data_IF_354158787875
#
_entry.id   IF_354158787875
#
_cell.length_a   1.000
_cell.length_b   1.000
_cell.length_c   1.000
_cell.angle_alpha   90.00
_cell.angle_beta   90.00
_cell.angle_gamma   90.00
#
_symmetry.space_group_name_H-M   'P 1'
#
loop_
_entity.id
_entity.type
_entity.pdbx_description
1 polymer ?
#
# COMPACT_ATOMS: atom_id res chain seq x y z
N UNK A 1 2.97 -10.38 -11.83
CA UNK A 1 4.01 -10.35 -10.17
C UNK A 1 2.70 -11.05 -9.19
N UNK A 2 1.86 -9.90 -9.40
CA UNK A 2 0.99 -9.95 -7.86
C UNK A 2 0.71 -11.52 -7.35
N UNK A 3 -0.21 -11.86 -8.95
CA UNK A 3 -0.50 -13.48 -8.38
C UNK A 3 0.54 -14.43 -8.32
N UNK A 4 1.60 -14.52 -8.34
CA UNK A 4 2.40 -15.57 -7.54
C UNK A 4 2.67 -15.36 -6.43
N UNK A 5 2.84 -13.94 -5.87
CA UNK A 5 3.20 -13.79 -4.07
C UNK A 5 1.67 -14.16 -3.95
N UNK A 6 0.30 -13.94 -4.42
CA UNK A 6 -0.64 -14.08 -4.08
C UNK A 6 -0.69 -15.92 -3.32
N UNK A 7 0.02 -16.83 -4.43
CA UNK A 7 -0.52 -18.35 -4.45
C UNK A 7 0.88 -18.75 -3.33
N UNK A 8 2.05 -17.92 -3.48
CA UNK A 8 2.79 -18.04 -2.14
C UNK A 8 2.24 -17.60 -0.86
N UNK A 9 2.04 -16.99 -0.63
CA UNK A 9 1.16 -16.70 0.75
C UNK A 9 0.25 -17.47 0.81
N UNK A 10 -0.95 -18.07 -0.24
CA UNK A 10 -1.51 -19.15 0.66
C UNK A 10 -1.18 -20.46 0.56
N UNK A 11 -0.03 -20.80 0.22
CA UNK A 11 1.05 -21.92 0.36
C UNK A 11 1.26 -21.65 1.81
N UNK A 12 1.67 -20.51 2.66
CA UNK A 12 2.27 -20.09 3.67
C UNK A 12 1.26 -20.31 4.83
N UNK A 13 0.08 -20.05 4.21
CA UNK A 13 -0.78 -19.75 5.37
C UNK A 13 -1.40 -21.05 5.67
N UNK A 14 -1.43 -22.13 4.70
CA UNK A 14 -1.45 -23.60 4.87
C UNK A 14 -0.29 -23.83 5.68
N UNK A 15 0.50 -23.86 5.57
CA UNK A 15 1.63 -24.37 6.22
C UNK A 15 1.69 -23.51 7.76
N UNK A 16 1.28 -22.32 7.64
CA UNK A 16 1.31 -22.03 9.55
C UNK A 16 0.20 -22.44 10.47
N UNK A 17 -1.13 -22.58 9.35
CA UNK A 17 -2.20 -24.02 9.70
C UNK A 17 -1.85 -24.27 10.36
N UNK A 18 -1.25 -25.45 9.64
CA UNK A 18 -0.94 -26.71 10.07
C UNK A 18 0.54 -26.66 11.29
N UNK A 19 1.33 -25.85 11.17
CA UNK A 19 2.37 -25.87 12.32
C UNK A 19 1.94 -25.46 13.42
N UNK A 20 0.95 -24.67 13.42
CA UNK A 20 0.02 -24.23 14.64
C UNK A 20 -0.39 -24.54 14.99
N UNK A 21 -1.96 -25.76 14.34
CA UNK A 21 -2.47 -26.63 15.06
C UNK A 21 -1.54 -27.73 15.48
N UNK A 22 -0.23 -27.95 15.42
CA UNK A 22 0.56 -29.09 15.72
C UNK A 22 1.55 -28.83 16.90
N UNK A 23 1.42 -27.71 16.89
CA UNK A 23 2.63 -27.22 18.40
C UNK A 23 0.97 -26.64 19.17
N UNK A 24 -0.08 -26.72 19.09
CA UNK A 24 -1.30 -26.23 20.21
C UNK A 24 -1.92 -27.64 20.43
N UNK A 25 -1.90 -28.61 20.01
CA UNK A 25 -2.61 -29.85 19.95
C UNK A 25 -1.34 -31.06 20.05
N UNK A 26 -0.24 -30.80 20.89
CA UNK A 26 0.39 -31.88 21.75
C UNK A 26 0.53 -32.97 20.60
N UNK A 27 0.93 -32.97 19.04
CA UNK A 27 1.20 -33.62 18.18
C UNK A 27 2.21 -34.86 18.78
N UNK A 28 2.42 -35.86 18.68
CA UNK A 28 3.43 -37.27 18.86
C UNK A 28 4.53 -36.58 17.91
N UNK A 29 4.35 -35.93 16.75
CA UNK A 29 5.43 -36.06 15.48
C UNK A 29 5.55 -34.11 15.50
N UNK A 30 6.80 -33.57 15.29
CA UNK A 30 7.24 -32.26 15.80
C UNK A 30 7.18 -32.11 13.93
N UNK A 31 6.14 -31.21 13.62
CA UNK A 31 5.87 -30.49 12.34
C UNK A 31 7.14 -29.39 11.89
N UNK A 32 7.76 -29.35 11.17
CA UNK A 32 8.86 -28.61 11.12
C UNK A 32 8.08 -27.46 10.04
N UNK A 33 8.65 -25.77 10.72
CA UNK A 33 8.26 -24.59 9.67
C UNK A 33 9.08 -24.37 8.61
N UNK A 34 9.11 -23.60 7.75
CA UNK A 34 9.76 -23.76 6.97
C UNK A 34 9.98 -21.53 6.69
N UNK A 35 10.98 -21.55 7.80
CA UNK A 35 11.02 -19.52 8.19
C UNK A 35 11.93 -18.72 6.81
N UNK A 36 12.68 -19.77 5.91
CA UNK A 36 13.23 -19.04 4.77
C UNK A 36 11.91 -18.86 3.84
N UNK A 37 10.81 -19.55 3.62
CA UNK A 37 9.70 -19.47 2.65
C UNK A 37 8.87 -18.31 3.18
N UNK A 38 8.71 -18.31 4.78
CA UNK A 38 8.16 -17.15 5.66
C UNK A 38 8.81 -15.85 5.00
N UNK A 39 10.32 -15.92 5.35
CA UNK A 39 10.83 -14.17 5.33
C UNK A 39 11.02 -13.88 3.87
N UNK A 40 10.94 -15.13 2.35
CA UNK A 40 10.64 -14.34 1.32
C UNK A 40 9.67 -14.15 0.99
N UNK A 41 8.02 -15.16 1.71
CA UNK A 41 7.25 -14.19 1.19
C UNK A 41 6.87 -12.62 1.62
N UNK A 42 7.61 -12.26 2.92
CA UNK A 42 7.23 -11.48 3.76
C UNK A 42 7.78 -10.37 2.87
N UNK A 43 9.12 -10.32 2.51
CA UNK A 43 10.45 -9.44 1.50
C UNK A 43 9.78 -9.05 0.26
N UNK A 44 8.99 -10.46 -0.31
CA UNK A 44 8.26 -9.86 -1.68
C UNK A 44 7.18 -9.13 -1.52
N UNK A 45 6.19 -9.18 -0.43
CA UNK A 45 5.21 -8.43 -0.13
C UNK A 45 5.53 -6.69 0.00
N UNK A 46 6.59 -6.58 1.04
CA UNK A 46 7.38 -5.36 1.38
C UNK A 46 8.22 -4.77 0.02
N UNK A 47 8.68 -5.41 -0.88
CA UNK A 47 9.41 -4.66 -1.78
C UNK A 47 8.14 -4.39 -2.67
N UNK A 48 6.67 -5.22 -2.81
CA UNK A 48 6.03 -4.57 -3.66
C UNK A 48 5.73 -2.86 -4.10
N UNK A 49 5.03 -2.20 -4.77
CA UNK A 49 4.80 -0.87 -5.44
C UNK A 49 3.80 -0.89 -4.31
N UNK A 50 3.46 0.45 -3.66
CA UNK A 50 2.59 1.00 -2.91
C UNK A 50 0.94 0.76 -3.91
N UNK A 51 0.51 -0.11 -3.79
CA UNK A 51 -0.99 -0.41 -4.35
C UNK A 51 -1.92 -1.10 -3.29
N UNK A 52 -2.85 -0.83 -3.69
CA UNK A 52 -4.46 -1.75 -3.32
C UNK A 52 -3.85 -3.15 -3.02
N UNK A 53 -3.31 -3.81 -3.82
CA UNK A 53 -2.69 -5.20 -3.78
C UNK A 53 -1.90 -5.87 -2.62
N UNK A 54 -1.14 -4.61 -2.65
CA UNK A 54 -0.04 -4.35 -1.51
C UNK A 54 -0.16 -4.18 -0.33
N UNK A 55 -1.51 -3.44 0.08
CA UNK A 55 -2.05 -3.59 1.06
C UNK A 55 -3.35 -4.70 1.49
N UNK A 56 -3.43 -5.48 0.78
CA UNK A 56 -4.38 -6.43 1.31
C UNK A 56 -3.37 -7.46 1.16
N UNK A 57 -2.83 -7.81 0.79
CA UNK A 57 -1.90 -8.86 0.48
C UNK A 57 -1.04 -8.43 2.00
N UNK A 58 -0.46 -7.22 2.66
CA UNK A 58 0.47 -6.67 4.21
C UNK A 58 -1.27 -7.68 5.25
N UNK A 59 -2.59 -7.01 5.10
CA UNK A 59 -3.59 -7.36 5.76
C UNK A 59 -3.71 -8.82 5.98
N UNK A 60 -3.27 -9.43 5.37
CA UNK A 60 -3.92 -10.82 4.52
C UNK A 60 -2.49 -11.56 5.60
N UNK A 61 -1.57 -11.33 5.34
CA UNK A 61 -0.48 -11.81 5.90
C UNK A 61 -0.22 -11.47 7.58
N UNK A 62 -0.60 -10.08 7.73
CA UNK A 62 -1.03 -9.77 9.24
C UNK A 62 -1.81 -10.92 10.16
N UNK A 63 -2.79 -11.00 9.52
CA UNK A 63 -4.01 -12.32 10.32
C UNK A 63 -3.79 -13.20 10.06
N UNK A 64 -3.64 -13.65 8.95
CA UNK A 64 -3.94 -15.72 8.83
C UNK A 64 -2.34 -15.73 9.01
N UNK A 65 -0.80 -14.99 9.10
CA UNK A 65 0.40 -15.43 9.26
C UNK A 65 1.03 -15.04 10.42
N UNK A 66 1.09 -13.68 10.66
CA UNK A 66 2.18 -13.17 11.74
C UNK A 66 1.35 -13.43 12.73
N UNK A 67 -0.22 -13.28 13.13
CA UNK A 67 -0.50 -13.49 14.59
C UNK A 67 -0.76 -14.59 14.83
N UNK A 68 -1.14 -15.98 13.94
CA UNK A 68 -0.41 -17.05 14.76
C UNK A 68 0.80 -17.52 14.92
N UNK A 69 2.01 -17.11 13.95
CA UNK A 69 3.12 -17.50 14.01
C UNK A 69 3.43 -16.47 15.55
N UNK A 70 3.12 -15.84 16.10
CA UNK A 70 3.71 -14.83 16.95
C UNK A 70 3.48 -15.04 18.47
N UNK A 71 2.14 -15.85 18.60
CA UNK A 71 2.08 -16.70 19.85
C UNK A 71 2.85 -18.12 19.82
N UNK A 72 3.43 -18.47 19.30
CA UNK A 72 4.27 -19.62 19.11
C UNK A 72 5.65 -18.99 19.13
N UNK A 73 5.88 -18.22 18.26
CA UNK A 73 7.42 -17.32 18.19
C UNK A 73 7.49 -15.57 18.35
N UNK A 74 6.95 -15.24 19.34
CA UNK A 74 7.20 -13.98 19.84
C UNK A 74 8.27 -13.10 19.54
N UNK A 75 9.24 -13.42 18.82
CA UNK A 75 10.43 -12.91 18.45
C UNK A 75 10.42 -11.85 16.82
N UNK A 76 9.58 -13.13 16.21
CA UNK A 76 9.08 -12.32 15.13
C UNK A 76 8.22 -11.20 14.69
N UNK A 77 7.52 -10.81 16.31
CA UNK A 77 6.94 -9.80 16.04
C UNK A 77 7.82 -8.47 15.88
N UNK A 78 8.94 -8.51 16.24
CA UNK A 78 9.80 -7.24 16.32
C UNK A 78 10.33 -6.75 14.71
N UNK A 79 10.81 -7.99 13.94
CA UNK A 79 11.26 -8.12 12.42
C UNK A 79 10.24 -8.21 11.10
N UNK A 80 8.98 -8.52 11.78
CA UNK A 80 8.37 -9.10 10.27
C UNK A 80 6.25 -9.18 11.10
N UNK A 81 6.62 -7.27 10.70
CA UNK A 81 5.40 -6.39 11.42
C UNK A 81 5.06 -5.56 10.12
N UNK A 82 3.75 -5.72 9.29
CA UNK A 82 3.28 -4.53 8.24
C UNK A 82 2.12 -3.67 9.07
N UNK A 83 1.93 -3.98 10.52
CA UNK A 83 1.11 -2.83 11.06
C UNK A 83 0.98 -1.51 11.14
N UNK A 84 2.31 -0.97 10.92
CA UNK A 84 2.40 0.61 11.18
C UNK A 84 2.19 0.62 9.32
N UNK A 85 3.02 0.32 8.18
CA UNK A 85 2.45 0.59 6.82
C UNK A 85 1.33 0.56 6.51
N UNK A 86 1.01 -0.51 7.46
CA UNK A 86 -0.97 -0.45 7.30
C UNK A 86 -1.82 0.55 7.54
N UNK A 87 -1.41 1.00 8.44
CA UNK A 87 -2.07 2.36 9.40
C UNK A 87 -1.69 3.31 8.61
N UNK A 88 -0.24 3.78 8.45
CA UNK A 88 -0.01 4.74 7.94
C UNK A 88 -0.61 4.55 6.08
N UNK A 89 -0.32 3.68 5.47
CA UNK A 89 -0.33 3.92 4.04
C UNK A 89 -2.14 3.07 3.35
N UNK A 90 -2.67 2.39 4.26
CA UNK A 90 -4.24 2.29 3.69
C UNK A 90 -5.46 3.51 3.67
N UNK A 91 -5.18 3.72 4.83
CA UNK A 91 -5.75 5.43 4.38
C UNK A 91 -5.79 6.17 3.57
N UNK A 92 -5.11 6.22 2.95
CA UNK A 92 -4.35 7.64 1.96
C UNK A 92 -4.68 6.77 0.30
N UNK A 93 -4.31 5.49 0.43
CA UNK A 93 -4.78 4.38 -0.68
C UNK A 93 -6.00 4.72 -1.01
N UNK A 94 -6.77 4.79 -0.02
CA UNK A 94 -8.71 4.50 -0.33
C UNK A 94 -8.88 6.04 -0.45
N UNK A 95 -8.07 6.60 0.16
CA UNK A 95 -8.31 8.64 -0.12
C UNK A 95 -8.32 8.97 -1.79
N UNK A 96 -7.08 8.05 -2.25
CA UNK A 96 -6.78 8.43 -3.75
C UNK A 96 -7.55 7.37 -4.75
N UNK A 97 -7.99 6.26 -4.33
CA UNK A 97 -8.90 5.76 -4.80
C UNK A 97 -10.23 6.18 -5.10
N UNK A 98 -10.74 7.22 -4.40
CA UNK A 98 -11.67 7.79 -3.68
C UNK A 98 -11.98 8.83 -4.40
N UNK A 99 -10.76 9.82 -4.29
CA UNK A 99 -10.78 11.10 -6.01
C UNK A 99 -10.58 10.36 -6.94
N UNK A 100 -10.13 9.46 -7.31
CA UNK A 100 -10.10 9.17 -8.53
C UNK A 100 -10.92 9.06 -9.26
N UNK A 101 -11.97 8.34 -8.64
CA UNK A 101 -13.70 7.93 -9.33
C UNK A 101 -14.44 8.89 -8.96
N UNK A 102 -14.50 9.60 -8.04
CA UNK A 102 -14.86 10.96 -7.88
C UNK A 102 -14.22 12.22 -9.13
N UNK A 103 -12.93 12.19 -9.83
CA UNK A 103 -12.50 13.47 -10.64
C UNK A 103 -13.08 12.64 -12.12
N UNK A 104 -12.79 11.34 -11.82
CA UNK A 104 -13.36 10.28 -13.79
C UNK A 104 -14.87 10.77 -13.46
N UNK A 105 -15.69 10.75 -12.45
CA UNK A 105 -17.13 10.93 -12.98
C UNK A 105 -17.69 12.23 -13.20
N UNK A 106 -16.56 13.45 -12.27
CA UNK A 106 -16.80 14.47 -12.85
C UNK A 106 -16.48 14.56 -14.15
N UNK A 107 -15.43 14.08 -14.48
CA UNK A 107 -15.03 14.36 -16.17
C UNK A 107 -15.90 14.23 -17.28
N UNK A 108 -16.24 12.46 -16.80
CA UNK A 108 -17.25 12.04 -18.04
C UNK A 108 -18.59 12.80 -18.06
N UNK A 109 -18.73 13.18 -16.81
CA UNK A 109 -20.40 13.86 -16.36
C UNK A 109 -20.12 15.65 -16.32
N UNK A 110 -19.13 16.16 -16.63
CA UNK A 110 -18.95 17.58 -16.22
C UNK A 110 -20.02 18.56 -16.85
N UNK A 111 -20.43 18.23 -17.98
CA UNK A 111 -21.55 18.98 -18.90
C UNK A 111 -23.02 18.29 -18.32
N UNK A 112 -23.24 17.29 -17.48
CA UNK A 112 -24.46 16.62 -17.06
C UNK A 112 -25.43 17.70 -16.44
N UNK A 113 -27.02 18.03 -16.69
CA UNK A 113 -27.31 18.54 -15.46
C UNK A 113 -27.23 18.16 -14.23
N UNK A 114 -26.67 16.90 -13.79
CA UNK A 114 -26.81 16.61 -12.08
C UNK A 114 -25.48 16.33 -12.52
N UNK A 115 -24.32 17.75 -12.23
CA UNK A 115 -22.92 17.49 -12.52
C UNK A 115 -22.77 17.03 -10.83
N UNK A 116 -22.07 15.68 -11.27
CA UNK A 116 -20.81 15.38 -9.75
C UNK A 116 -20.46 16.57 -9.01
N UNK A 117 -20.19 16.04 -7.36
CA UNK A 117 -19.20 17.08 -6.57
C UNK A 117 -18.40 16.43 -6.76
N UNK A 118 -16.63 17.13 -6.37
CA UNK A 118 -15.97 16.75 -6.02
C UNK A 118 -15.23 17.53 -4.57
N UNK A 119 -14.85 16.12 -3.95
CA UNK A 119 -14.35 16.51 -2.34
C UNK A 119 -13.01 17.35 -2.77
N UNK A 120 -12.76 18.18 -3.20
CA UNK A 120 -11.88 19.78 -2.69
C UNK A 120 -11.16 19.79 -2.04
N UNK A 121 -11.63 19.41 -0.46
CA UNK A 121 -11.44 19.76 1.09
C UNK A 121 -10.54 18.22 1.37
N UNK A 122 -10.82 16.90 0.70
CA UNK A 122 -10.25 15.93 1.26
C UNK A 122 -8.70 15.85 0.07
N UNK A 123 -9.33 15.94 -1.37
CA UNK A 123 -7.93 16.62 -2.13
C UNK A 123 -6.75 17.23 -1.56
N UNK A 124 -7.27 18.49 -1.10
CA UNK A 124 -6.11 19.33 -0.63
C UNK A 124 -5.30 18.65 0.78
N UNK A 125 -6.39 17.87 1.67
CA UNK A 125 -5.90 17.07 3.37
C UNK A 125 -4.99 16.21 2.59
N UNK A 126 -4.96 15.18 1.49
CA UNK A 126 -4.27 14.63 0.53
C UNK A 126 -2.83 14.81 0.60
N UNK A 127 -3.16 15.71 -0.66
CA UNK A 127 -1.58 16.44 -0.80
C UNK A 127 -0.41 16.82 -0.01
N UNK A 128 -1.35 17.39 1.65
CA UNK A 128 -0.45 17.53 2.65
C UNK A 128 -0.47 16.56 3.72
N UNK A 129 -0.91 15.38 3.39
CA UNK A 129 -0.42 14.20 3.92
C UNK A 129 0.48 13.32 3.33
N UNK A 130 0.78 13.24 2.12
CA UNK A 130 1.89 12.82 1.00
C UNK A 130 2.75 13.58 1.45
N UNK A 131 2.34 14.69 1.48
CA UNK A 131 3.79 15.56 1.74
C UNK A 131 4.87 15.50 2.90
N UNK A 132 3.96 15.28 4.12
CA UNK A 132 4.72 14.53 5.36
C UNK A 132 5.07 13.65 5.52
N UNK A 133 5.04 12.31 4.40
CA UNK A 133 5.43 11.08 4.70
C UNK A 133 7.14 10.99 4.69
N UNK A 134 7.86 10.62 5.63
CA UNK A 134 9.34 10.79 5.92
C UNK A 134 10.14 9.97 4.83
N UNK A 135 9.79 8.85 4.75
CA UNK A 135 9.89 8.01 3.82
C UNK A 135 9.89 8.44 2.46
N UNK A 136 11.27 8.86 2.13
CA UNK A 136 11.15 9.30 0.63
C UNK A 136 10.84 8.18 -0.73
N UNK A 137 11.11 7.44 -0.42
CA UNK A 137 10.92 5.97 -1.59
C UNK A 137 9.10 6.07 -1.55
N UNK A 138 8.98 6.05 -0.10
CA UNK A 138 6.42 5.66 -0.13
C UNK A 138 6.54 7.27 -0.98
N UNK A 139 6.70 8.00 -0.11
CA UNK A 139 6.27 9.62 -0.41
C UNK A 139 6.55 9.94 -1.99
N UNK A 140 7.74 9.17 -2.84
CA UNK A 140 8.05 9.32 -4.05
C UNK A 140 6.46 8.66 -4.99
N UNK A 141 6.41 7.49 -4.42
CA UNK A 141 5.49 7.10 -4.86
C UNK A 141 3.75 7.04 -4.82
N UNK A 142 3.46 8.09 -3.72
CA UNK A 142 2.37 8.47 -3.05
C UNK A 142 2.21 9.71 -4.07
N UNK A 143 3.30 10.31 -4.30
CA UNK A 143 3.05 11.61 -5.38
C UNK A 143 2.70 11.31 -6.63
N UNK A 144 3.39 10.33 -7.22
CA UNK A 144 2.99 10.09 -8.42
C UNK A 144 1.70 9.12 -8.90
N UNK A 145 1.61 8.49 -7.72
CA UNK A 145 -0.45 8.38 -7.64
C UNK A 145 -1.16 8.76 -8.10
N UNK A 146 -0.96 9.99 -6.82
CA UNK A 146 -1.73 11.41 -6.89
C UNK A 146 -1.77 12.06 -8.27
N UNK A 147 -0.50 12.56 -8.85
CA UNK A 147 -0.36 13.11 -9.97
C UNK A 147 -1.27 12.19 -11.44
N UNK A 148 -0.67 10.99 -11.46
CA UNK A 148 -1.26 9.97 -11.92
C UNK A 148 -2.78 9.55 -12.21
N UNK A 149 -3.41 9.48 -11.03
CA UNK A 149 -5.27 9.11 -10.84
C UNK A 149 -5.60 10.24 -10.72
N UNK A 150 -5.08 11.42 -9.94
CA UNK A 150 -6.23 12.06 -9.47
C UNK A 150 -6.28 13.94 -10.19
N UNK A 151 -4.17 14.22 -10.14
CA UNK A 151 -4.26 15.68 -10.78
C UNK A 151 -4.43 15.13 -12.00
N UNK A 152 -4.13 14.21 -13.05
CA UNK A 152 -3.94 14.29 -14.44
C UNK A 152 -5.65 14.65 -14.96
N UNK A 153 -6.54 13.76 -14.12
CA UNK A 153 -8.20 13.93 -14.53
C UNK A 153 -8.78 15.47 -14.51
N UNK A 154 -8.58 15.50 -12.82
CA UNK A 154 -9.22 16.67 -12.44
C UNK A 154 -8.64 18.27 -13.08
N UNK A 155 -7.48 17.96 -13.87
CA UNK A 155 -6.78 19.66 -14.25
C UNK A 155 -7.67 19.39 -15.56
N UNK A 156 -8.27 18.76 -16.47
CA UNK A 156 -8.74 18.98 -17.33
C UNK A 156 -10.03 19.26 -17.27
N UNK A 157 -10.89 19.41 -16.37
CA UNK A 157 -11.98 19.85 -15.96
C UNK A 157 -11.62 21.07 -15.34
N UNK A 158 -10.40 21.21 -14.16
CA UNK A 158 -10.20 22.75 -13.86
C UNK A 158 -8.46 22.81 -13.94
N UNK A 159 -8.54 23.30 -15.21
CA UNK A 159 -7.07 23.53 -15.15
C UNK A 159 -6.17 24.23 -14.60
N UNK A 160 -6.53 25.29 -13.49
CA UNK A 160 -5.75 26.11 -12.44
C UNK A 160 -4.89 25.03 -11.32
N UNK A 161 -5.98 23.86 -11.31
CA UNK A 161 -5.83 23.17 -10.12
C UNK A 161 -4.02 22.26 -10.44
N UNK A 162 -3.87 22.14 -11.32
CA UNK A 162 -2.51 21.79 -11.97
C UNK A 162 -1.05 22.39 -11.64
N UNK A 163 -1.30 23.69 -11.88
CA UNK A 163 -0.28 24.31 -11.15
C UNK A 163 0.11 24.89 -10.01
N UNK A 164 -1.57 24.78 -8.71
CA UNK A 164 -1.44 24.69 -7.57
C UNK A 164 -1.30 23.56 -7.07
N UNK A 165 -1.35 22.60 -7.08
CA UNK A 165 -1.48 21.40 -6.33
C UNK A 165 0.16 20.04 -7.24
N UNK A 166 0.41 20.46 -8.29
CA UNK A 166 1.26 19.46 -8.65
C UNK A 166 2.80 18.89 -7.65
N UNK A 167 3.24 17.90 -7.62
CA UNK A 167 4.41 17.58 -6.57
C UNK A 167 5.81 17.79 -8.23
N UNK A 168 5.41 18.10 -9.76
CA UNK A 168 6.60 18.26 -10.10
C UNK A 168 8.09 18.86 -9.80
N UNK A 169 8.15 20.00 -9.30
CA UNK A 169 9.23 20.35 -8.43
C UNK A 169 9.58 19.25 -7.15
N UNK A 170 9.20 18.78 -6.97
CA UNK A 170 9.60 17.83 -5.53
C UNK A 170 9.87 16.59 -6.08
N UNK A 171 9.46 16.24 -7.28
CA UNK A 171 9.75 14.79 -7.81
C UNK A 171 10.69 15.09 -8.62
N UNK A 172 11.66 16.31 -8.84
CA UNK A 172 12.86 17.05 -9.65
C UNK A 172 13.57 16.79 -8.79
N UNK A 173 13.75 17.25 -7.86
CA UNK A 173 14.42 17.60 -6.29
C UNK A 173 14.91 15.84 -5.59
N UNK A 174 13.48 15.08 -5.83
CA UNK A 174 14.34 14.09 -5.36
C UNK A 174 15.12 13.13 -6.48
N UNK A 175 14.83 12.96 -8.23
CA UNK A 175 15.41 12.44 -8.66
C UNK A 175 16.79 13.33 -8.80
N UNK A 176 16.92 14.55 -8.91
CA UNK A 176 18.17 15.04 -8.85
C UNK A 176 19.45 14.93 -7.18
N UNK A 177 18.58 14.27 -6.49
CA UNK A 177 19.32 14.18 -4.83
C UNK A 177 19.81 12.24 -5.46
N UNK A 178 18.52 11.28 -6.14
CA UNK A 178 19.28 10.14 -6.63
C UNK A 178 20.34 10.12 -7.27
N UNK A 179 20.76 11.23 -8.08
CA UNK A 179 21.73 10.69 -8.92
C UNK A 179 22.78 11.52 -8.73
N UNK A 180 23.07 12.39 -7.60
CA UNK A 180 24.56 12.47 -6.87
C UNK A 180 24.89 11.88 -5.57
N UNK A 181 24.34 10.61 -5.83
CA UNK A 181 24.86 9.40 -4.81
C UNK A 181 25.04 8.25 -5.57
N UNK A 182 25.01 8.23 -7.28
CA UNK A 182 25.99 7.53 -7.95
C UNK A 182 27.35 7.75 -8.11
#
# INVERSE_FOLDING_TARGET
MSHEIYKKLQQLEVSVKNYYAAQSQYLPYPISFNFSFFREVYDLIKLMPLTKDKIQLMERFELNVRQKLSSIHPKLNYSFNFSEDINLYKPLIEQLDSLNQQARSLFNDYFAFNRPVFNWHAFRNLRNQISNIPNQTDKKQLMLLFENNVLQVISQVEPKVYASFTFTPELAEMSSLDSKKQ
#
